data_IF_800152117370
#
_entry.id   IF_800152117370
#
_cell.length_a   1.000
_cell.length_b   1.000
_cell.length_c   1.000
_cell.angle_alpha   90.00
_cell.angle_beta   90.00
_cell.angle_gamma   90.00
#
_symmetry.space_group_name_H-M   'P 1'
#
loop_
_entity.id
_entity.type
_entity.pdbx_description
1 polymer ?
#
# COMPACT_ATOMS: atom_id res chain seq x y z
N UNK A 1 -10.11 12.29 25.10
CA UNK A 1 -11.56 12.56 24.13
C UNK A 1 -12.20 10.99 24.45
N UNK A 2 -13.39 11.32 23.74
CA UNK A 2 -14.42 10.16 24.61
C UNK A 2 -14.62 9.09 23.25
N UNK A 3 -13.93 9.38 21.99
CA UNK A 3 -13.93 8.26 20.77
C UNK A 3 -12.54 8.57 20.22
N UNK A 4 -12.42 7.64 19.59
CA UNK A 4 -11.23 7.09 18.68
C UNK A 4 -11.50 7.10 17.45
N UNK A 5 -10.56 7.73 16.32
CA UNK A 5 -10.80 6.76 15.09
C UNK A 5 -9.37 6.80 14.01
N UNK A 6 -9.23 5.50 13.31
CA UNK A 6 -8.52 5.15 13.03
C UNK A 6 -8.77 5.69 10.90
N UNK A 7 -8.00 5.58 9.99
CA UNK A 7 -8.23 5.91 9.11
C UNK A 7 -6.82 5.32 8.54
N UNK A 8 -7.29 4.53 6.97
CA UNK A 8 -6.04 4.08 6.25
C UNK A 8 -7.01 4.13 5.24
N UNK A 9 -5.85 5.13 4.50
CA UNK A 9 -6.08 5.78 3.19
C UNK A 9 -5.21 6.02 2.28
N UNK A 10 -5.58 5.04 1.33
CA UNK A 10 -4.44 4.62 -0.01
C UNK A 10 -4.82 5.03 -1.18
N UNK A 11 -4.02 5.11 -2.28
CA UNK A 11 -4.34 5.31 -4.00
C UNK A 11 -5.68 4.61 -4.61
N UNK A 12 -6.37 3.87 -3.87
CA UNK A 12 -7.82 3.44 -4.67
C UNK A 12 -9.07 3.54 -3.54
N UNK A 13 -8.57 3.49 -1.97
CA UNK A 13 -9.89 3.71 -1.25
C UNK A 13 -9.13 4.33 0.08
N UNK A 14 -10.69 4.71 0.65
CA UNK A 14 -10.11 5.35 2.32
C UNK A 14 -10.99 4.53 3.01
N UNK A 15 -10.69 3.76 3.93
CA UNK A 15 -11.29 2.97 5.33
C UNK A 15 -11.10 3.67 6.77
N UNK A 16 -12.56 3.99 7.46
CA UNK A 16 -12.40 4.48 8.61
C UNK A 16 -13.28 3.94 9.54
N UNK A 17 -12.66 3.63 11.16
CA UNK A 17 -13.22 3.39 11.95
C UNK A 17 -13.30 3.80 13.66
N UNK A 18 -14.59 4.26 13.70
CA UNK A 18 -14.89 4.77 15.14
C UNK A 18 -15.01 3.75 16.44
N UNK A 19 -14.01 4.26 17.45
CA UNK A 19 -14.09 3.43 18.35
C UNK A 19 -14.61 4.10 20.16
N UNK A 20 -14.63 3.54 21.01
CA UNK A 20 -14.74 4.41 22.10
C UNK A 20 -13.09 4.35 22.55
N UNK A 21 -13.31 5.19 23.26
CA UNK A 21 -11.77 5.68 24.19
C UNK A 21 -10.81 4.51 24.54
N UNK A 22 -11.54 3.32 24.84
CA UNK A 22 -11.09 2.07 25.59
C UNK A 22 -10.49 1.19 24.34
N UNK A 23 -11.23 1.49 23.39
CA UNK A 23 -10.60 0.86 21.84
C UNK A 23 -11.67 -0.44 21.32
N UNK A 24 -12.73 0.18 22.18
CA UNK A 24 -14.47 -0.87 21.78
C UNK A 24 -14.67 -0.23 20.28
N UNK A 25 -14.91 -1.21 19.17
CA UNK A 25 -15.46 -0.88 17.89
C UNK A 25 -16.58 -0.72 18.11
N UNK A 26 -17.16 0.48 17.28
CA UNK A 26 -18.37 1.33 17.61
C UNK A 26 -19.19 1.27 15.91
N UNK A 27 -18.33 1.42 14.88
CA UNK A 27 -18.46 1.39 13.55
C UNK A 27 -17.63 1.96 12.57
N UNK A 28 -17.79 1.18 11.02
CA UNK A 28 -16.97 2.02 9.78
C UNK A 28 -17.34 2.31 8.61
N UNK A 29 -16.25 2.72 8.33
CA UNK A 29 -16.59 3.47 6.73
C UNK A 29 -15.65 3.21 5.95
N UNK A 30 -16.63 3.57 4.58
CA UNK A 30 -15.02 3.21 3.02
C UNK A 30 -15.69 4.73 2.32
N UNK A 31 -14.83 4.66 1.52
CA UNK A 31 -14.63 6.43 0.73
C UNK A 31 -13.61 5.81 -0.23
N UNK A 32 -13.79 6.62 -1.67
CA UNK A 32 -12.78 6.37 -2.52
C UNK A 32 -11.33 6.82 -2.02
N UNK A 33 -10.29 6.84 -3.00
CA UNK A 33 -8.88 7.23 -2.73
C UNK A 33 -8.59 8.71 -1.88
N UNK A 34 -7.91 8.13 -0.99
CA UNK A 34 -6.67 9.83 -0.46
C UNK A 34 -4.97 9.00 -0.17
N UNK A 35 -5.06 9.58 -1.58
CA UNK A 35 -3.55 9.98 -1.51
C UNK A 35 -3.45 11.51 -1.67
N UNK A 36 -2.77 12.16 -0.52
CA UNK A 36 -2.29 13.30 -0.25
C UNK A 36 -1.48 13.63 -1.32
N UNK A 37 -0.48 12.64 -2.01
CA UNK A 37 0.48 13.44 -2.61
C UNK A 37 0.03 13.54 -3.89
N UNK A 38 -1.12 12.90 -4.57
CA UNK A 38 -1.71 12.86 -5.66
C UNK A 38 -2.69 13.83 -6.13
N UNK A 39 -3.77 14.07 -5.18
CA UNK A 39 -5.10 14.83 -4.71
C UNK A 39 -5.23 15.33 -3.58
N UNK A 40 -4.93 16.34 -2.49
CA UNK A 40 -4.87 16.63 -1.51
C UNK A 40 -6.57 16.80 -1.05
N UNK A 41 -7.39 17.38 -1.73
CA UNK A 41 -8.71 17.78 -2.11
C UNK A 41 -9.29 16.94 -1.77
N UNK A 42 -9.01 15.66 -2.83
CA UNK A 42 -10.48 14.73 -2.72
C UNK A 42 -9.74 13.42 -1.45
N UNK A 43 -8.38 13.53 -1.20
CA UNK A 43 -8.03 12.77 -0.08
C UNK A 43 -9.03 13.24 1.20
N UNK A 44 -8.93 14.89 1.75
CA UNK A 44 -9.83 15.46 2.49
C UNK A 44 -11.23 15.20 2.51
N UNK A 45 -11.87 14.72 0.80
CA UNK A 45 -13.57 14.85 0.87
C UNK A 45 -13.68 12.65 1.58
N UNK A 46 -12.63 12.44 1.16
CA UNK A 46 -12.78 10.84 1.54
C UNK A 46 -12.31 10.54 2.81
N UNK A 47 -11.38 11.06 3.58
CA UNK A 47 -11.03 10.99 4.44
C UNK A 47 -12.72 11.32 5.42
N UNK A 48 -13.41 12.49 5.58
CA UNK A 48 -14.27 13.60 6.02
C UNK A 48 -15.94 11.94 5.38
N UNK A 49 -15.88 11.68 3.95
CA UNK A 49 -16.64 10.84 3.99
C UNK A 49 -16.73 9.54 4.81
N UNK A 50 -15.47 8.88 4.56
CA UNK A 50 -15.27 7.28 5.70
C UNK A 50 -15.80 7.95 6.80
N UNK A 51 -15.46 9.18 7.55
CA UNK A 51 -15.52 9.03 8.99
C UNK A 51 -16.61 9.36 9.15
N UNK A 52 -17.79 10.39 8.65
CA UNK A 52 -19.31 10.24 8.45
C UNK A 52 -20.02 8.64 7.98
N UNK A 53 -19.35 8.08 7.61
CA UNK A 53 -19.82 6.48 7.24
C UNK A 53 -20.08 5.87 8.74
N UNK A 54 -18.84 6.27 9.24
CA UNK A 54 -18.14 5.54 10.20
C UNK A 54 -18.98 5.68 11.64
N UNK A 55 -19.32 7.00 11.43
CA UNK A 55 -20.51 7.37 13.00
C UNK A 55 -21.91 6.76 12.30
N UNK A 56 -22.22 6.72 11.48
CA UNK A 56 -23.98 6.49 11.17
C UNK A 56 -23.70 4.91 11.00
N UNK A 57 -22.65 4.45 10.39
CA UNK A 57 -22.79 2.52 11.11
C UNK A 57 -22.79 2.65 12.71
N UNK A 58 -21.80 3.20 13.46
CA UNK A 58 -22.09 3.41 14.50
C UNK A 58 -23.25 3.71 15.60
N UNK A 59 -24.25 4.39 14.57
CA UNK A 59 -25.77 4.97 15.25
C UNK A 59 -24.86 6.06 15.82
N UNK A 60 -24.07 6.89 15.59
CA UNK A 60 -23.80 8.13 16.09
C UNK A 60 -24.00 9.36 15.12
N UNK A 61 -24.30 10.74 15.46
CA UNK A 61 -24.15 11.38 15.11
C UNK A 61 -23.20 12.14 14.20
N UNK A 62 -22.96 13.53 13.60
CA UNK A 62 -21.68 13.89 13.17
C UNK A 62 -21.32 14.80 14.36
N UNK A 63 -21.75 15.61 15.55
CA UNK A 63 -21.13 15.70 16.26
C UNK A 63 -20.02 14.60 17.19
N UNK A 64 -20.07 13.52 16.69
CA UNK A 64 -19.17 12.85 17.71
C UNK A 64 -17.91 12.77 17.21
N UNK A 65 -17.66 13.56 16.10
CA UNK A 65 -16.37 13.56 15.50
C UNK A 65 -15.07 14.72 16.32
N UNK A 66 -16.31 15.77 16.57
CA UNK A 66 -15.55 16.90 17.59
C UNK A 66 -15.11 16.40 18.64
N UNK A 67 -15.52 15.27 19.10
CA UNK A 67 -14.76 14.34 20.56
C UNK A 67 -14.15 13.45 20.26
N UNK A 68 -13.34 13.47 19.12
CA UNK A 68 -12.62 12.01 18.19
C UNK A 68 -11.60 12.39 18.25
N UNK A 69 -10.54 11.75 18.92
CA UNK A 69 -8.66 11.48 18.60
C UNK A 69 -8.25 11.29 17.30
N UNK A 70 -8.19 11.93 15.74
CA UNK A 70 -8.18 10.80 14.88
C UNK A 70 -6.77 10.46 14.38
N UNK A 71 -6.47 9.06 13.78
CA UNK A 71 -5.07 9.24 13.87
C UNK A 71 -5.21 8.89 11.98
N UNK A 72 -4.74 9.29 11.28
CA UNK A 72 -5.03 9.30 9.78
C UNK A 72 -3.69 8.62 9.03
N UNK A 73 -3.65 7.90 8.54
CA UNK A 73 -2.71 6.73 8.28
C UNK A 73 -2.81 6.82 6.46
N UNK A 74 -2.18 7.97 6.00
CA UNK A 74 -2.10 8.59 4.66
C UNK A 74 -1.41 8.00 3.28
N UNK A 75 -1.42 7.49 2.20
CA UNK A 75 -0.40 7.71 1.41
C UNK A 75 0.15 8.66 0.75
N UNK A 76 1.55 8.84 0.72
CA UNK A 76 1.89 10.19 0.40
C UNK A 76 2.92 11.74 1.47
N UNK A 77 1.66 10.76 2.94
CA UNK A 77 2.30 11.90 3.79
C UNK A 77 3.74 11.73 4.52
N UNK A 78 4.62 10.58 3.69
CA UNK A 78 5.99 10.89 4.29
C UNK A 78 6.58 11.72 3.33
N UNK A 79 5.71 12.29 2.21
CA UNK A 79 6.59 13.32 0.76
C UNK A 79 5.89 14.65 0.88
N UNK A 80 4.58 14.96 1.73
CA UNK A 80 4.15 15.90 2.28
C UNK A 80 5.10 16.88 2.89
N UNK A 81 5.68 18.34 2.99
CA UNK A 81 6.13 18.75 4.27
C UNK A 81 5.07 19.70 4.79
N UNK A 82 3.39 19.44 4.59
CA UNK A 82 2.65 19.93 5.60
C UNK A 82 1.29 19.47 5.88
N UNK A 83 1.25 17.82 6.68
CA UNK A 83 0.36 17.35 7.16
C UNK A 83 -0.43 18.34 8.11
N UNK A 84 0.13 19.59 8.61
CA UNK A 84 -0.76 20.33 9.89
C UNK A 84 -1.59 21.50 8.84
N UNK A 85 -1.39 21.51 7.76
CA UNK A 85 -2.87 22.33 6.62
C UNK A 85 -3.90 21.09 6.59
N UNK A 86 -3.61 19.71 6.71
CA UNK A 86 -5.02 19.18 6.38
C UNK A 86 -5.35 18.53 7.46
N UNK A 87 -5.06 18.87 8.96
CA UNK A 87 -5.64 18.84 10.12
C UNK A 87 -6.84 19.75 10.28
N UNK A 88 -6.19 20.87 10.53
CA UNK A 88 -6.87 22.70 9.94
C UNK A 88 -8.54 22.06 10.03
N UNK A 89 -8.68 21.97 8.41
CA UNK A 89 -9.69 21.62 7.75
C UNK A 89 -10.73 20.57 8.40
N UNK A 90 -10.49 19.49 9.54
CA UNK A 90 -11.25 18.15 9.54
C UNK A 90 -11.62 18.40 11.10
N UNK A 91 -13.32 17.80 11.08
CA UNK A 91 -14.05 18.62 12.16
C UNK A 91 -13.52 17.50 13.49
N UNK A 92 -12.52 16.96 13.74
CA UNK A 92 -12.25 15.97 14.51
C UNK A 92 -11.51 16.79 15.82
N UNK A 93 -11.55 16.72 16.86
CA UNK A 93 -10.77 17.37 18.25
C UNK A 93 -9.17 17.25 18.34
N UNK A 94 -8.73 16.45 17.60
CA UNK A 94 -7.31 16.70 17.58
C UNK A 94 -7.32 15.41 16.45
N UNK A 95 -6.01 15.44 15.51
CA UNK A 95 -5.80 14.70 14.49
C UNK A 95 -4.53 14.49 14.74
N UNK A 96 -3.39 13.36 14.18
CA UNK A 96 -2.52 12.93 14.40
C UNK A 96 -2.50 12.52 12.74
N UNK A 97 -1.34 12.84 12.16
CA UNK A 97 -1.35 12.60 10.09
C UNK A 97 0.01 11.80 10.13
N UNK A 98 0.18 10.71 9.67
CA UNK A 98 1.02 9.74 9.74
C UNK A 98 0.99 9.15 8.23
N UNK A 99 2.10 8.04 7.96
CA UNK A 99 2.28 7.48 6.50
C UNK A 99 0.62 6.14 7.00
N UNK A 100 0.49 6.12 5.55
CA UNK A 100 0.05 4.70 6.02
C UNK A 100 0.71 3.33 6.19
N UNK A 101 1.75 3.56 5.90
CA UNK A 101 3.15 2.30 6.55
C UNK A 101 3.17 2.48 7.71
N UNK A 102 3.09 3.26 8.62
CA UNK A 102 3.30 3.53 10.23
C UNK A 102 2.05 2.55 10.85
N UNK A 103 1.11 2.88 10.29
CA UNK A 103 -0.05 2.11 10.38
C UNK A 103 -0.29 0.93 10.38
N UNK A 104 0.29 0.09 9.25
CA UNK A 104 0.67 -0.66 8.30
C UNK A 104 1.32 -1.49 9.53
N UNK A 105 2.49 -1.09 9.75
CA UNK A 105 3.56 -1.57 10.41
C UNK A 105 3.10 -2.11 12.02
N UNK A 106 2.34 -1.18 12.44
CA UNK A 106 1.74 -1.30 13.80
C UNK A 106 0.02 -2.28 14.01
N UNK A 107 -0.10 -2.43 12.41
CA UNK A 107 -1.21 -3.45 12.16
C UNK A 107 -0.50 -4.77 12.56
N UNK A 108 0.50 -4.54 11.69
CA UNK A 108 1.69 -5.73 11.50
C UNK A 108 2.21 -6.70 12.94
N UNK A 109 2.75 -5.75 13.74
CA UNK A 109 3.44 -5.91 14.50
C UNK A 109 3.23 -5.30 16.05
N UNK A 110 1.89 -4.54 15.89
CA UNK A 110 1.56 -3.84 17.29
C UNK A 110 2.31 -2.95 17.69
N UNK A 111 3.23 -3.08 18.72
CA UNK A 111 4.04 -1.78 19.29
C UNK A 111 5.43 -2.90 19.01
N UNK A 112 5.60 -4.14 18.38
CA UNK A 112 6.76 -4.90 18.99
C UNK A 112 7.74 -4.36 17.33
N UNK A 113 9.15 -4.75 17.49
CA UNK A 113 9.78 -4.77 16.31
C UNK A 113 9.82 -5.67 15.26
N UNK A 114 9.54 -5.47 14.09
CA UNK A 114 9.68 -6.16 12.76
C UNK A 114 10.00 -5.15 11.36
N UNK A 115 9.66 -5.81 10.58
CA UNK A 115 9.53 -5.59 9.39
C UNK A 115 8.30 -5.54 8.39
N UNK A 116 7.86 -4.54 7.53
CA UNK A 116 6.84 -4.51 7.11
C UNK A 116 7.21 -4.83 5.48
N UNK A 117 7.03 -5.26 3.99
CA UNK A 117 6.52 -5.12 2.84
C UNK A 117 5.13 -5.05 2.28
N UNK A 118 5.04 -3.74 1.73
CA UNK A 118 3.58 -3.31 1.52
C UNK A 118 3.78 -3.60 -0.58
N UNK A 119 3.43 -4.72 -1.00
CA UNK A 119 3.54 -5.22 -2.29
C UNK A 119 2.10 -5.24 -2.95
N UNK A 120 2.24 -4.10 -3.89
CA UNK A 120 0.63 -4.26 -4.75
C UNK A 120 0.96 -3.69 -6.20
N UNK A 121 -0.12 -2.66 -5.86
CA UNK A 121 0.24 -1.73 -7.62
C UNK A 121 1.59 -0.98 -6.95
N UNK A 122 1.87 -0.31 -5.98
CA UNK A 122 3.41 -0.02 -5.80
C UNK A 122 4.04 -0.88 -4.84
N UNK A 123 5.29 -0.50 -4.47
CA UNK A 123 5.50 -0.87 -3.19
C UNK A 123 6.49 -0.38 -2.32
N UNK A 124 6.18 -0.32 -0.92
CA UNK A 124 7.12 0.15 -0.03
C UNK A 124 7.35 -0.96 1.19
N UNK A 125 8.36 -0.34 2.15
CA UNK A 125 9.39 -1.11 2.93
C UNK A 125 9.12 -0.66 4.09
N UNK A 126 8.70 -1.03 5.62
CA UNK A 126 9.32 -0.21 6.86
C UNK A 126 9.88 -1.01 7.64
N UNK A 127 10.46 -0.81 8.70
CA UNK A 127 10.78 -1.34 9.75
C UNK A 127 10.90 -0.51 11.39
N UNK A 128 10.29 -1.30 12.22
CA UNK A 128 10.84 -0.30 13.30
C UNK A 128 11.75 -1.36 14.47
N UNK A 129 12.60 -0.67 14.95
CA UNK A 129 13.78 -1.03 15.76
C UNK A 129 14.49 -0.78 17.10
N UNK A 130 13.46 -0.73 17.83
CA UNK A 130 13.12 -0.24 19.03
C UNK A 130 12.26 1.37 18.72
N UNK A 131 12.75 2.30 19.62
CA UNK A 131 12.26 3.83 19.23
C UNK A 131 12.54 4.13 17.39
N UNK A 132 13.00 3.65 17.27
CA UNK A 132 13.86 4.17 15.17
C UNK A 132 12.43 3.38 14.11
N UNK A 133 12.39 4.11 13.22
CA UNK A 133 11.80 3.56 12.07
C UNK A 133 12.39 4.01 10.92
N UNK A 134 12.38 3.12 10.20
CA UNK A 134 13.39 3.08 8.88
C UNK A 134 12.46 3.06 7.51
N UNK A 135 12.36 3.26 7.04
CA UNK A 135 11.54 3.63 5.47
C UNK A 135 12.60 3.52 4.20
N UNK A 136 12.43 2.35 3.28
CA UNK A 136 12.73 2.37 1.84
C UNK A 136 11.69 1.82 1.03
N UNK A 137 11.94 2.49 -0.48
CA UNK A 137 11.18 2.43 -1.34
C UNK A 137 9.57 3.48 -0.82
N UNK A 138 9.30 2.77 -1.84
CA UNK A 138 8.11 4.30 -1.76
C UNK A 138 8.06 5.39 -2.23
N UNK A 139 8.94 5.65 -3.45
CA UNK A 139 8.85 6.88 -4.02
C UNK A 139 8.32 6.94 -5.03
N UNK A 140 7.54 6.04 -5.91
CA UNK A 140 6.16 6.35 -6.29
C UNK A 140 6.92 5.91 -7.59
N UNK A 141 5.84 5.59 -8.86
CA UNK A 141 5.69 4.55 -9.87
C UNK A 141 6.79 5.09 -10.83
N UNK A 142 7.38 6.34 -10.99
CA UNK A 142 8.10 6.86 -11.86
C UNK A 142 9.54 6.37 -11.22
N UNK A 143 9.69 6.57 -10.76
CA UNK A 143 11.65 6.53 -9.81
C UNK A 143 11.19 5.56 -8.93
N UNK A 144 10.92 4.56 -8.54
CA UNK A 144 10.92 3.56 -7.17
C UNK A 144 9.77 2.63 -7.72
N UNK A 145 9.09 1.85 -6.87
CA UNK A 145 8.19 1.15 -6.76
C UNK A 145 8.77 -0.22 -7.33
N UNK A 146 10.02 -0.75 -7.39
CA UNK A 146 10.87 -1.82 -7.56
C UNK A 146 9.91 -3.27 -6.69
N UNK A 147 9.82 -4.09 -7.60
CA UNK A 147 8.96 -5.32 -6.95
C UNK A 147 7.36 -5.01 -7.06
N UNK A 148 6.66 -3.83 -7.58
CA UNK A 148 5.23 -3.88 -7.33
C UNK A 148 4.73 -4.39 -8.67
N UNK A 149 3.35 -4.58 -8.91
CA UNK A 149 2.77 -5.42 -10.07
C UNK A 149 3.00 -3.81 -11.34
N UNK A 150 2.75 -2.98 -10.99
CA UNK A 150 3.39 -1.77 -11.64
C UNK A 150 4.38 -1.58 -12.56
N UNK A 151 5.14 -2.04 -12.13
CA UNK A 151 7.18 -2.14 -12.94
C UNK A 151 7.06 -3.15 -13.03
N UNK A 152 6.54 -4.34 -12.87
CA UNK A 152 6.32 -5.52 -13.50
C UNK A 152 5.66 -5.48 -15.15
N UNK A 153 4.46 -5.10 -14.81
CA UNK A 153 3.45 -4.70 -15.88
C UNK A 153 4.22 -3.60 -16.84
N UNK A 154 4.72 -2.69 -16.27
CA UNK A 154 5.83 -1.64 -17.18
C UNK A 154 6.74 -2.68 -17.89
N UNK A 155 7.35 -3.09 -17.75
CA UNK A 155 8.24 -4.24 -18.09
C UNK A 155 7.79 -5.42 -18.64
N UNK A 156 6.73 -5.63 -18.69
CA UNK A 156 6.11 -6.85 -19.66
C UNK A 156 5.49 -5.81 -20.94
N UNK A 157 5.02 -4.68 -20.95
CA UNK A 157 4.21 -3.88 -22.16
C UNK A 157 5.35 -3.58 -22.94
N UNK A 158 6.72 -3.25 -21.88
CA UNK A 158 8.23 -2.93 -23.11
C UNK A 158 8.35 -3.73 -23.66
N UNK A 159 8.67 -4.69 -23.18
CA UNK A 159 9.15 -6.38 -23.75
C UNK A 159 8.13 -6.76 -24.95
N UNK A 160 6.88 -6.54 -24.61
CA UNK A 160 6.38 -6.36 -25.53
C UNK A 160 6.26 -5.41 -27.19
N UNK A 161 6.39 -4.75 -26.68
CA UNK A 161 7.31 -4.00 -27.95
C UNK A 161 7.97 -4.02 -28.39
N UNK A 162 9.12 -4.35 -27.63
CA UNK A 162 10.54 -4.73 -28.40
C UNK A 162 10.66 -5.95 -29.00
N UNK A 163 9.81 -6.77 -29.02
CA UNK A 163 9.12 -8.04 -29.49
C UNK A 163 8.57 -7.90 -30.53
N UNK A 164 7.42 -6.61 -30.95
CA UNK A 164 7.01 -6.09 -31.88
C UNK A 164 7.96 -5.87 -32.83
N UNK A 165 9.00 -5.04 -32.23
CA UNK A 165 10.17 -4.54 -33.45
C UNK A 165 11.17 -5.38 -33.44
N UNK A 166 11.21 -6.69 -33.45
CA UNK A 166 12.02 -8.12 -33.69
C UNK A 166 13.15 -7.59 -32.97
N UNK A 167 13.72 -6.98 -31.98
CA UNK A 167 14.79 -6.44 -31.28
C UNK A 167 14.37 -7.52 -30.41
N UNK A 168 13.61 -8.31 -30.00
CA UNK A 168 13.42 -9.45 -29.14
C UNK A 168 12.70 -10.74 -29.47
N UNK A 169 12.98 -12.01 -29.31
CA UNK A 169 11.47 -12.54 -29.82
C UNK A 169 10.47 -12.47 -29.48
N UNK A 170 8.92 -12.88 -30.20
CA UNK A 170 7.82 -12.73 -29.74
C UNK A 170 8.11 -14.26 -29.27
N UNK A 171 6.99 -14.45 -27.79
CA UNK A 171 6.32 -15.66 -26.85
C UNK A 171 5.22 -15.47 -26.34
N UNK A 172 4.77 -16.56 -26.12
CA UNK A 172 3.26 -16.84 -25.47
C UNK A 172 2.73 -15.25 -24.45
N UNK A 173 3.86 -15.01 -23.88
CA UNK A 173 3.09 -13.65 -23.06
C UNK A 173 3.07 -11.81 -23.68
N UNK A 174 4.09 -11.99 -24.57
CA UNK A 174 4.12 -10.90 -25.24
C UNK A 174 3.11 -10.94 -26.88
N UNK A 175 2.89 -12.33 -26.76
CA UNK A 175 2.13 -12.05 -28.16
C UNK A 175 0.57 -11.74 -27.61
N UNK A 176 0.07 -12.63 -26.27
CA UNK A 176 -1.27 -11.86 -25.33
C UNK A 176 -1.36 -10.47 -25.18
N UNK A 177 0.04 -10.06 -25.18
CA UNK A 177 -0.12 -8.41 -24.46
C UNK A 177 -0.67 -8.12 -25.68
N UNK A 178 0.01 -8.55 -27.17
CA UNK A 178 -0.25 -7.60 -27.98
C UNK A 178 -1.34 -7.82 -28.75
N UNK A 179 -2.17 -9.04 -28.40
CA UNK A 179 -3.22 -9.38 -28.89
C UNK A 179 -4.46 -8.40 -27.65
N UNK A 180 -4.02 -8.15 -26.81
CA UNK A 180 -5.36 -7.31 -25.58
C UNK A 180 -5.53 -6.12 -26.68
N UNK A 181 -3.95 -5.56 -27.64
CA UNK A 181 -4.41 -4.22 -28.30
C UNK A 181 -4.33 -4.29 -29.62
N UNK A 182 -4.97 -5.54 -29.99
CA UNK A 182 -5.15 -6.31 -31.55
C UNK A 182 -3.94 -5.82 -32.37
N UNK A 183 -3.05 -6.40 -31.39
CA UNK A 183 -1.76 -6.27 -32.06
C UNK A 183 -1.03 -4.92 -33.05
N UNK A 184 -1.89 -3.78 -32.36
CA UNK A 184 -1.57 -2.59 -33.36
C UNK A 184 -0.93 -1.98 -31.85
N UNK A 185 0.70 -2.15 -32.17
CA UNK A 185 1.78 -1.29 -30.91
C UNK A 185 1.38 0.52 -30.53
N UNK A 186 0.43 0.53 -31.81
CA UNK A 186 0.07 2.39 -31.39
C UNK A 186 -1.17 2.10 -30.69
N UNK A 187 -2.02 1.15 -30.37
CA UNK A 187 -3.05 1.13 -29.23
C UNK A 187 -2.15 1.05 -28.13
N UNK A 188 -1.09 0.62 -27.59
CA UNK A 188 -0.21 -0.36 -27.07
C UNK A 188 0.37 1.27 -26.26
N UNK A 189 0.60 2.17 -26.88
CA UNK A 189 1.31 3.62 -26.97
C UNK A 189 0.37 4.48 -26.47
N UNK A 190 -0.53 4.88 -26.86
CA UNK A 190 -1.94 5.32 -26.63
C UNK A 190 -2.40 5.05 -25.17
N UNK A 191 -2.33 3.21 -25.06
CA UNK A 191 -2.94 3.56 -23.67
C UNK A 191 -1.87 3.81 -22.61
N UNK A 192 -0.31 3.71 -23.19
CA UNK A 192 0.77 3.95 -21.76
C UNK A 192 0.73 5.62 -21.68
N UNK A 193 0.02 6.41 -22.55
CA UNK A 193 0.42 7.79 -22.82
C UNK A 193 -0.69 8.12 -21.30
N UNK A 194 -1.51 7.57 -21.28
CA UNK A 194 -3.00 7.99 -19.86
C UNK A 194 -2.78 7.19 -18.97
N UNK A 195 -2.35 6.08 -19.10
CA UNK A 195 -2.05 4.65 -18.24
C UNK A 195 -1.48 5.28 -16.52
N UNK A 196 -2.91 4.98 -15.29
CA UNK A 196 -1.97 4.81 -14.20
C UNK A 196 -1.21 4.01 -13.77
N UNK A 197 -0.68 3.88 -12.41
CA UNK A 197 0.45 2.82 -12.23
C UNK A 197 -0.79 1.03 -11.77
N UNK A 198 -1.75 1.80 -11.30
CA UNK A 198 -2.68 0.71 -11.35
C UNK A 198 -3.21 0.08 -13.08
N UNK A 199 -3.39 0.66 -14.16
CA UNK A 199 -3.55 0.39 -14.82
C UNK A 199 -2.09 -0.52 -15.32
N UNK A 200 -1.06 -0.50 -15.13
CA UNK A 200 0.27 -0.87 -15.66
C UNK A 200 -0.08 -2.25 -14.86
N UNK A 201 -0.21 -2.21 -13.38
CA UNK A 201 -0.54 -3.44 -12.03
C UNK A 201 -1.33 -4.39 -12.89
N UNK A 202 -2.44 -4.47 -13.75
CA UNK A 202 -3.37 -5.21 -14.24
C UNK A 202 -3.00 -6.16 -15.02
N UNK A 203 -1.81 -5.87 -15.51
CA UNK A 203 -0.85 -7.01 -16.12
C UNK A 203 -0.05 -8.35 -15.30
N UNK A 204 -0.43 -7.68 -13.90
CA UNK A 204 0.28 -9.01 -12.90
C UNK A 204 -0.07 -10.07 -12.72
N UNK A 205 -1.59 -10.74 -13.02
CA UNK A 205 -1.94 -11.44 -13.08
C UNK A 205 -1.24 -12.28 -13.81
N UNK A 206 -1.57 -11.66 -15.56
CA UNK A 206 -1.46 -12.70 -16.70
C UNK A 206 0.37 -12.98 -17.14
N UNK A 207 1.16 -12.39 -15.95
CA UNK A 207 2.59 -12.29 -16.09
C UNK A 207 2.84 -13.98 -14.55
N UNK A 208 1.81 -13.98 -14.15
CA UNK A 208 1.98 -14.57 -12.92
C UNK A 208 1.35 -16.09 -13.49
N UNK A 209 0.33 -16.26 -14.39
CA UNK A 209 0.11 -17.73 -14.89
C UNK A 209 1.63 -17.49 -16.31
N UNK A 210 1.86 -16.91 -16.70
CA UNK A 210 2.89 -17.53 -17.85
C UNK A 210 4.40 -17.90 -16.98
N UNK A 211 3.90 -17.43 -15.76
CA UNK A 211 5.42 -17.68 -15.35
C UNK A 211 5.02 -19.14 -14.61
N UNK A 212 4.19 -19.25 -14.06
CA UNK A 212 3.63 -20.94 -13.70
C UNK A 212 3.94 -21.70 -14.42
N UNK A 213 3.74 -21.24 -15.87
CA UNK A 213 4.03 -22.34 -17.30
C UNK A 213 5.07 -22.25 -17.55
N UNK A 214 6.30 -22.08 -17.10
CA UNK A 214 7.28 -21.61 -16.88
C UNK A 214 7.93 -21.03 -18.57
N UNK A 215 7.08 -19.64 -18.60
CA UNK A 215 7.52 -18.59 -19.48
C UNK A 215 8.98 -17.82 -18.97
N UNK A 216 9.98 -18.39 -19.89
CA UNK A 216 11.51 -17.39 -19.40
C UNK A 216 11.44 -15.73 -19.44
N UNK A 217 10.77 -15.30 -20.05
CA UNK A 217 10.17 -13.80 -19.87
C UNK A 217 9.57 -13.68 -18.58
N UNK A 218 8.24 -14.24 -18.42
CA UNK A 218 7.63 -13.66 -17.04
C UNK A 218 8.33 -14.15 -15.50
N UNK A 219 9.51 -15.23 -16.08
CA UNK A 219 10.05 -15.72 -14.72
C UNK A 219 11.12 -14.68 -14.58
N UNK A 220 11.82 -14.11 -15.65
CA UNK A 220 12.84 -12.90 -15.51
C UNK A 220 11.95 -11.86 -15.26
N UNK A 221 10.42 -11.63 -15.62
CA UNK A 221 10.11 -10.20 -14.56
C UNK A 221 10.25 -10.33 -12.99
N UNK A 222 9.25 -11.44 -12.45
CA UNK A 222 8.87 -12.09 -11.56
C UNK A 222 10.55 -11.66 -10.52
N UNK A 223 11.50 -12.42 -11.24
CA UNK A 223 12.67 -12.38 -10.37
C UNK A 223 13.73 -11.05 -10.45
N UNK A 224 13.49 -10.36 -11.57
CA UNK A 224 13.70 -8.92 -10.97
C UNK A 224 13.24 -8.48 -10.03
N UNK A 225 11.90 -8.06 -9.67
CA UNK A 225 11.48 -7.32 -8.80
C UNK A 225 11.46 -8.70 -7.45
N UNK A 226 11.82 -9.94 -7.60
CA UNK A 226 11.62 -10.29 -6.00
C UNK A 226 13.05 -10.24 -5.73
N UNK A 227 14.24 -10.24 -7.01
CA UNK A 227 15.38 -9.68 -6.01
C UNK A 227 15.45 -8.35 -5.53
N UNK A 228 14.86 -7.14 -6.03
CA UNK A 228 14.46 -6.37 -5.40
C UNK A 228 14.14 -5.89 -4.18
N UNK A 229 13.03 -6.87 -4.03
CA UNK A 229 12.39 -7.37 -2.84
C UNK A 229 13.22 -7.95 -1.74
N UNK A 230 13.66 -8.96 -1.95
CA UNK A 230 14.32 -9.40 -0.86
C UNK A 230 15.89 -8.44 -0.51
N UNK A 231 16.25 -8.09 -1.56
CA UNK A 231 17.05 -6.71 -0.90
C UNK A 231 16.69 -5.74 0.51
N UNK A 232 15.93 -5.67 -0.23
CA UNK A 232 14.84 -4.72 0.96
C UNK A 232 14.70 -5.19 2.13
N UNK A 233 14.20 -6.42 1.92
CA UNK A 233 13.93 -7.16 3.35
C UNK A 233 14.96 -7.74 4.35
N UNK A 234 16.08 -7.90 3.71
CA UNK A 234 17.35 -8.03 4.19
C UNK A 234 18.01 -7.48 4.50
N UNK A 235 18.16 -5.88 4.36
CA UNK A 235 18.40 -4.62 4.56
C UNK A 235 17.58 -4.47 5.98
N UNK A 236 16.75 -4.31 6.04
CA UNK A 236 15.54 -3.74 6.42
C UNK A 236 15.81 -4.86 7.98
N UNK A 237 15.72 -6.05 7.96
CA UNK A 237 15.59 -7.41 8.80
C UNK A 237 16.69 -7.84 9.73
N UNK A 238 17.70 -6.77 9.80
CA UNK A 238 19.31 -7.15 10.36
C UNK A 238 19.27 -8.35 10.36
N UNK A 239 19.77 -8.20 8.58
CA UNK A 239 20.22 -10.64 8.15
C UNK A 239 19.01 -11.27 8.50
N UNK A 240 17.83 -10.80 9.02
CA UNK A 240 17.24 -12.08 9.15
C UNK A 240 16.53 -12.25 10.45
N UNK A 241 17.19 -11.50 11.18
CA UNK A 241 16.62 -11.12 12.93
C UNK A 241 15.08 -11.01 13.52
N UNK A 242 14.64 -10.17 12.57
CA UNK A 242 13.46 -9.06 12.97
C UNK A 242 12.12 -10.05 12.35
N UNK A 243 11.09 -10.25 12.78
CA UNK A 243 9.64 -10.60 11.97
C UNK A 243 9.47 -10.04 10.93
N UNK A 244 9.11 -10.40 9.38
CA UNK A 244 8.81 -9.96 8.13
C UNK A 244 7.23 -9.56 8.31
N UNK A 245 6.27 -9.08 7.97
CA UNK A 245 4.85 -9.54 7.59
C UNK A 245 4.33 -8.96 6.03
N UNK A 246 4.36 -9.69 4.91
CA UNK A 246 3.90 -8.82 3.65
C UNK A 246 2.54 -8.77 3.14
N UNK A 247 2.63 -7.58 3.64
CA UNK A 247 0.95 -6.84 3.09
C UNK A 247 0.52 -6.39 1.71
N UNK A 248 -0.55 -6.51 0.77
CA UNK A 248 -1.31 -5.87 -0.02
C UNK A 248 -1.43 -7.22 -0.89
N UNK A 249 -2.33 -6.71 -1.76
CA UNK A 249 -2.52 -8.18 -3.03
C UNK A 249 -1.52 -8.65 -3.51
N UNK A 250 -0.38 -8.46 -3.87
CA UNK A 250 0.62 -8.94 -4.58
C UNK A 250 1.28 -9.77 -3.53
N UNK A 251 1.39 -9.65 -1.56
CA UNK A 251 2.19 -10.42 -0.95
C UNK A 251 2.38 -11.99 -1.05
N UNK A 252 1.19 -12.67 -1.68
CA UNK A 252 1.20 -14.00 -1.64
C UNK A 252 1.37 -14.81 -3.09
N UNK A 253 1.58 -13.82 -3.95
CA UNK A 253 2.78 -14.12 -5.31
C UNK A 253 3.87 -14.29 -4.27
N UNK A 254 4.95 -13.45 -3.53
CA UNK A 254 5.87 -13.84 -3.58
C UNK A 254 6.28 -14.54 -2.58
N UNK A 255 5.12 -15.42 -2.15
CA UNK A 255 5.44 -16.87 -1.04
C UNK A 255 6.26 -17.98 -1.99
N UNK A 256 5.47 -17.52 -3.39
CA UNK A 256 6.86 -18.77 -4.67
C UNK A 256 7.73 -18.01 -4.82
N UNK A 257 8.58 -17.35 -4.86
CA UNK A 257 9.46 -16.72 -5.11
C UNK A 257 10.50 -15.86 -4.53
N UNK A 258 10.10 -15.69 -2.97
CA UNK A 258 11.35 -15.12 -1.99
C UNK A 258 12.39 -16.71 -2.09
N UNK A 259 13.03 -15.87 -1.75
CA UNK A 259 14.77 -17.23 -1.21
C UNK A 259 14.34 -17.49 -0.02
N UNK A 260 14.48 -18.63 0.13
CA UNK A 260 14.54 -19.84 1.98
C UNK A 260 14.50 -18.85 2.41
N UNK A 261 15.76 -18.25 2.42
CA UNK A 261 16.82 -17.43 3.82
C UNK A 261 15.66 -16.31 4.44
N UNK A 262 15.13 -16.32 3.60
CA UNK A 262 13.68 -14.92 4.03
C UNK A 262 12.42 -15.61 4.51
N UNK A 263 11.90 -16.49 3.84
CA UNK A 263 10.73 -17.58 3.93
C UNK A 263 10.58 -17.77 5.48
N UNK A 264 11.67 -18.06 6.47
CA UNK A 264 11.58 -18.14 7.63
C UNK A 264 11.37 -17.52 8.69
N UNK A 265 11.21 -16.38 8.32
CA UNK A 265 11.25 -15.06 9.07
C UNK A 265 9.53 -14.08 8.51
N UNK A 266 9.25 -14.75 7.95
CA UNK A 266 7.78 -14.61 7.17
C UNK A 266 6.88 -14.88 8.04
N UNK A 267 6.36 -13.55 8.81
CA UNK A 267 5.01 -14.08 9.71
C UNK A 267 3.99 -13.57 9.26
N UNK A 268 2.51 -14.11 9.66
CA UNK A 268 1.49 -13.58 9.12
C UNK A 268 1.49 -12.31 9.99
N UNK A 269 0.66 -10.98 9.53
CA UNK A 269 0.46 -9.60 10.32
C UNK A 269 -0.66 -10.19 11.23
N UNK A 270 -0.62 -10.14 12.13
CA UNK A 270 -1.65 -9.67 13.76
C UNK A 270 -2.26 -9.02 13.27
N UNK A 271 -2.60 -7.96 12.45
CA UNK A 271 -3.84 -7.28 12.50
C UNK A 271 -3.92 -6.64 10.92
N UNK A 272 -4.47 -6.08 10.48
CA UNK A 272 -4.81 -4.86 9.16
C UNK A 272 -4.34 -3.13 9.46
N UNK A 273 -4.07 -2.52 8.71
CA UNK A 273 -3.37 -1.31 8.88
C UNK A 273 -4.34 -0.55 9.53
N UNK A 274 -5.89 -0.24 9.51
CA UNK A 274 -7.13 0.22 10.00
C UNK A 274 -6.69 -0.08 11.56
N UNK A 275 -6.77 -1.40 11.84
CA UNK A 275 -6.30 -1.43 13.35
C UNK A 275 -5.15 -0.98 13.74
N UNK A 276 -4.46 -0.94 13.43
CA UNK A 276 -3.09 -0.24 13.35
C UNK A 276 -3.06 1.69 13.74
N UNK A 277 -4.21 2.11 12.88
CA UNK A 277 -4.29 2.77 13.04
C UNK A 277 -5.46 3.90 14.29
N UNK A 278 -6.13 2.43 14.48
CA UNK A 278 -6.75 2.84 15.48
C UNK A 278 -6.40 2.42 17.16
N UNK A 279 -5.49 1.63 17.41
CA UNK A 279 -4.34 1.03 18.53
C UNK A 279 -3.19 2.46 18.43
N UNK A 280 -2.83 2.72 17.55
CA UNK A 280 -2.18 4.36 17.79
C UNK A 280 -2.87 5.32 18.18
N UNK A 281 -4.22 5.32 18.26
CA UNK A 281 -5.51 6.03 18.53
C UNK A 281 -5.70 5.99 19.86
N UNK A 282 -6.20 4.81 20.18
CA UNK A 282 -5.68 4.50 21.36
C UNK A 282 -5.14 5.03 22.64
N UNK A 283 -3.86 4.54 22.14
CA UNK A 283 -2.36 5.22 23.08
C UNK A 283 -1.96 6.60 23.39
N UNK A 284 -2.36 6.93 22.00
CA UNK A 284 -2.50 8.87 22.32
C UNK A 284 -3.49 9.44 22.59
N UNK A 285 -4.90 8.87 22.32
CA UNK A 285 -5.96 9.56 23.31
C UNK A 285 -4.99 9.63 24.96
N UNK A 286 -5.42 8.16 25.35
CA UNK A 286 -4.81 8.06 27.10
C UNK A 286 -3.30 8.75 27.13
N UNK A 287 -2.85 8.99 26.25
CA UNK A 287 -1.83 10.21 26.72
C UNK A 287 -1.98 11.54 26.94
N UNK A 288 -3.06 11.85 26.07
CA UNK A 288 -3.57 13.46 26.31
C UNK A 288 -4.64 13.78 27.14
N UNK A 289 -5.06 12.88 28.18
CA UNK A 289 -6.39 12.77 29.03
C UNK A 289 -5.98 13.30 30.04
#
# INVERSE_FOLDING_TARGET
MDYILGVDGGGSSCRAAIATADGRLLGRGKAGSANIYSDPTQSLSSILHAAKEACKDAGLTEEALQQTFAVLGLAGANAHNDPIGLAENLPFAAVQVVSDSLIALEGAHDSDDGVIGILGTGSNFMARKGEKHYYLGGWGFHCGDQGSGAKMGERALEEALLAHDGLRSLCPLTEHILRQFNDDPRKLSEFARTAKPKDFGEFMPIILVYAKQQSRLALDIVEEGTTYVASALRLLSDDGKLPIALLGGLSHAYDSFLPPDLKQFIVPAKNDALRGALAMAERENALNT
#
